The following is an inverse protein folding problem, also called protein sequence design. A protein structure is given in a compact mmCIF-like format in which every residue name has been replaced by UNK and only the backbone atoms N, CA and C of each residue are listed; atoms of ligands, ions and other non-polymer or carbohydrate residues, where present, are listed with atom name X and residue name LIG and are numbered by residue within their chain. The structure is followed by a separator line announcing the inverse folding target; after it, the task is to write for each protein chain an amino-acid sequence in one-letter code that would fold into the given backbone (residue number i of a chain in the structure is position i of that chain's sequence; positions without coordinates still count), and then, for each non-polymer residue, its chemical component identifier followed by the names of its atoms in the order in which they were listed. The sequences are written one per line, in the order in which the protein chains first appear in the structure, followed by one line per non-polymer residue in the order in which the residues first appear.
data_IF_595625442187
#
_entry.id   IF_595625442187
#
_cell.length_a   1.000
_cell.length_b   1.000
_cell.length_c   1.000
_cell.angle_alpha   90.00
_cell.angle_beta   90.00
_cell.angle_gamma   90.00
#
_symmetry.space_group_name_H-M   'P 1'
#
loop_
_entity.id
_entity.type
_entity.pdbx_description
1 polymer ?
#
# COMPACT_ATOMS: atom_id res chain seq x y z
N UNK A 1 -53.97 1.64 -71.32
CA UNK A 1 -52.91 1.25 -72.39
C UNK A 1 -51.31 2.06 -71.32
N UNK A 2 -50.67 1.08 -70.31
CA UNK A 2 -50.07 -0.07 -70.93
C UNK A 2 -48.18 0.58 -70.66
N UNK A 3 -48.19 0.23 -69.35
CA UNK A 3 -46.47 0.07 -69.27
C UNK A 3 -45.50 1.34 -69.56
N UNK A 4 -44.29 1.48 -68.59
CA UNK A 4 -43.45 0.35 -68.10
C UNK A 4 -42.78 0.98 -66.87
N UNK A 5 -42.41 0.01 -65.86
CA UNK A 5 -41.46 0.27 -64.14
C UNK A 5 -39.81 0.50 -64.76
N UNK A 6 -39.52 0.96 -64.08
CA UNK A 6 -38.23 0.47 -63.20
C UNK A 6 -37.66 1.25 -62.25
N UNK A 7 -38.06 0.78 -61.03
CA UNK A 7 -37.06 1.03 -59.40
C UNK A 7 -35.90 1.63 -59.57
N UNK A 8 -35.01 2.53 -58.59
CA UNK A 8 -33.87 2.19 -58.31
C UNK A 8 -33.67 2.70 -57.14
N UNK A 9 -33.56 2.57 -55.80
CA UNK A 9 -33.79 2.77 -54.22
C UNK A 9 -32.13 3.13 -54.57
N UNK A 10 -31.33 4.30 -54.34
CA UNK A 10 -30.08 4.80 -54.03
C UNK A 10 -30.32 5.07 -52.66
N UNK A 11 -29.16 4.06 -51.65
CA UNK A 11 -28.78 4.85 -50.54
C UNK A 11 -27.71 5.76 -50.30
N UNK A 12 -28.00 7.13 -49.47
CA UNK A 12 -27.06 7.69 -49.37
C UNK A 12 -27.67 9.08 -48.54
N UNK A 13 -26.52 9.56 -47.75
CA UNK A 13 -26.42 10.16 -46.85
C UNK A 13 -27.40 9.91 -45.38
N UNK A 14 -27.34 9.80 -44.05
CA UNK A 14 -25.53 10.04 -43.54
C UNK A 14 -25.91 10.35 -41.85
N UNK A 15 -25.49 9.60 -41.28
CA UNK A 15 -26.13 9.83 -39.62
C UNK A 15 -24.11 10.57 -39.70
N UNK A 16 -24.47 11.43 -39.51
CA UNK A 16 -22.99 12.11 -38.66
C UNK A 16 -23.29 11.80 -37.63
N UNK A 17 -23.21 11.01 -36.99
CA UNK A 17 -23.21 10.66 -35.25
C UNK A 17 -21.77 11.20 -34.57
N UNK A 18 -21.54 12.68 -34.23
CA UNK A 18 -20.39 12.92 -33.33
C UNK A 18 -20.79 12.21 -32.19
N UNK A 19 -20.16 10.79 -32.17
CA UNK A 19 -19.75 10.49 -31.10
C UNK A 19 -19.03 11.65 -29.98
N UNK A 20 -19.41 11.67 -29.28
CA UNK A 20 -18.92 12.32 -27.86
C UNK A 20 -18.24 11.20 -27.39
N UNK A 21 -16.90 10.84 -27.72
CA UNK A 21 -16.49 9.81 -26.75
C UNK A 21 -16.02 10.56 -25.53
N UNK A 22 -16.91 10.70 -24.84
CA UNK A 22 -16.48 11.55 -23.29
C UNK A 22 -14.61 10.34 -22.57
N UNK A 23 -14.01 11.13 -23.24
CA UNK A 23 -12.88 10.43 -22.39
C UNK A 23 -12.51 10.37 -21.31
N UNK A 24 -12.78 9.35 -20.51
CA UNK A 24 -12.88 9.21 -18.71
C UNK A 24 -11.22 9.86 -18.64
N UNK A 25 -10.38 10.79 -18.49
CA UNK A 25 -9.19 11.46 -17.87
C UNK A 25 -9.35 10.19 -16.77
N UNK A 26 -7.93 9.66 -17.56
CA UNK A 26 -7.62 8.93 -15.98
C UNK A 26 -7.41 9.35 -14.59
N UNK A 27 -7.49 9.17 -13.38
CA UNK A 27 -7.50 9.70 -11.89
C UNK A 27 -6.03 9.75 -11.71
N UNK A 28 -5.16 11.13 -12.17
CA UNK A 28 -3.95 10.81 -11.36
C UNK A 28 -3.86 10.79 -9.77
N UNK A 29 -3.30 10.07 -9.27
CA UNK A 29 -2.88 9.85 -7.91
C UNK A 29 -1.69 9.49 -7.11
N UNK A 30 -1.98 9.94 -5.79
CA UNK A 30 -0.91 9.43 -4.84
C UNK A 30 -1.08 8.52 -3.86
N UNK A 31 -0.72 7.39 -3.24
CA UNK A 31 -1.25 7.02 -2.21
C UNK A 31 0.00 6.28 -1.30
N UNK A 32 -1.04 5.28 -0.18
CA UNK A 32 0.18 4.76 0.78
C UNK A 32 -0.83 3.65 0.70
N UNK A 33 0.11 2.84 0.42
CA UNK A 33 -0.04 1.05 0.56
C UNK A 33 0.45 0.84 2.00
N UNK A 34 0.20 -0.77 2.43
CA UNK A 34 -1.72 -0.85 3.00
C UNK A 34 -2.18 0.43 3.10
N UNK A 35 -4.21 0.93 2.59
CA UNK A 35 -4.54 2.40 2.61
C UNK A 35 -4.44 1.74 4.99
N UNK A 36 -4.78 0.42 4.87
CA UNK A 36 -5.41 0.37 6.52
C UNK A 36 -4.44 -0.96 6.94
N UNK A 37 -3.95 -0.72 7.85
CA UNK A 37 -2.68 -1.69 9.01
C UNK A 37 -3.48 -2.15 10.35
N UNK A 38 -3.79 -3.21 10.67
CA UNK A 38 -3.88 -3.90 11.90
C UNK A 38 -2.77 -4.39 12.56
N UNK A 39 -1.88 -3.88 13.97
CA UNK A 39 -0.78 -4.76 13.85
C UNK A 39 -0.68 -4.74 15.59
N UNK A 40 -0.21 -5.64 15.90
CA UNK A 40 -0.40 -6.20 17.50
C UNK A 40 0.78 -6.85 18.31
N UNK A 41 2.01 -6.54 17.43
CA UNK A 41 3.08 -6.30 18.32
C UNK A 41 4.31 -5.28 18.44
N UNK A 42 4.47 -5.23 19.91
CA UNK A 42 5.48 -4.20 19.70
C UNK A 42 6.94 -4.50 19.41
N UNK A 43 7.53 -3.38 19.03
CA UNK A 43 9.26 -3.23 18.52
C UNK A 43 9.35 -4.52 17.70
N UNK A 44 8.26 -4.33 16.70
CA UNK A 44 8.23 -4.70 15.44
C UNK A 44 8.47 -3.27 14.18
N UNK A 45 9.09 -3.91 13.21
CA UNK A 45 8.52 -3.11 12.09
C UNK A 45 7.30 -3.52 11.39
N UNK A 46 7.09 -2.61 10.13
CA UNK A 46 6.09 -2.94 9.03
C UNK A 46 6.79 -1.88 8.17
N UNK A 47 6.30 -2.19 6.58
CA UNK A 47 6.85 -1.11 5.59
C UNK A 47 5.39 -0.78 5.27
N UNK A 48 5.75 0.17 4.99
CA UNK A 48 4.21 1.13 4.06
C UNK A 48 4.74 1.49 2.53
N UNK A 49 4.48 1.36 1.60
CA UNK A 49 4.69 2.14 -0.08
C UNK A 49 4.01 2.93 -0.31
N UNK A 50 4.63 4.45 -0.78
CA UNK A 50 3.85 5.50 -1.90
C UNK A 50 4.01 5.02 -2.95
N UNK A 51 2.64 5.10 -3.30
CA UNK A 51 2.61 4.93 -4.86
C UNK A 51 1.81 6.19 -5.37
N UNK A 52 2.23 5.95 -6.98
CA UNK A 52 1.74 7.33 -7.95
C UNK A 52 1.29 6.27 -8.86
N UNK A 53 0.08 6.77 -9.58
CA UNK A 53 -0.40 6.83 -10.79
C UNK A 53 -0.98 7.61 -11.32
N UNK A 54 0.35 8.16 -12.31
CA UNK A 54 0.03 9.00 -13.71
C UNK A 54 0.49 8.86 -14.93
N UNK A 55 0.46 10.32 -15.42
CA UNK A 55 1.29 10.11 -16.78
C UNK A 55 2.39 11.26 -17.35
N UNK A 56 3.14 10.92 -17.45
CA UNK A 56 4.36 11.83 -17.94
C UNK A 56 5.15 12.60 -17.09
N UNK A 57 5.40 11.49 -15.72
CA UNK A 57 5.87 11.81 -14.39
C UNK A 57 6.74 12.11 -14.38
N UNK A 58 7.78 13.09 -14.59
CA UNK A 58 9.11 13.42 -14.50
C UNK A 58 9.92 13.90 -12.63
N UNK A 59 9.25 14.33 -11.60
CA UNK A 59 9.31 14.43 -10.32
C UNK A 59 8.43 14.60 -9.57
N UNK A 60 8.82 13.99 -8.06
CA UNK A 60 7.47 13.90 -7.03
C UNK A 60 8.71 14.43 -5.68
N UNK A 61 7.99 14.91 -4.78
CA UNK A 61 8.30 15.65 -4.01
C UNK A 61 6.76 15.35 -3.11
N UNK A 62 6.90 15.02 -1.55
CA UNK A 62 5.87 15.21 -0.40
C UNK A 62 6.74 15.18 1.41
N UNK A 63 5.89 15.29 1.75
CA UNK A 63 6.07 15.31 2.93
C UNK A 63 4.83 14.40 3.31
N UNK A 64 5.13 13.74 4.68
CA UNK A 64 4.44 12.39 5.75
C UNK A 64 4.92 12.62 6.81
N UNK A 65 3.76 12.54 7.71
CA UNK A 65 3.13 13.03 9.16
C UNK A 65 2.18 11.63 9.60
N UNK A 66 2.71 11.44 10.63
CA UNK A 66 2.53 10.26 11.55
C UNK A 66 2.78 10.87 13.07
N UNK A 67 1.90 9.91 14.11
CA UNK A 67 1.99 10.32 15.68
C UNK A 67 3.42 9.61 16.18
N UNK A 68 4.03 10.45 16.33
CA UNK A 68 5.65 10.13 16.74
C UNK A 68 5.59 9.61 18.20
N UNK A 69 4.65 9.61 18.86
CA UNK A 69 3.91 8.58 20.26
C UNK A 69 3.91 7.08 19.77
N UNK A 70 3.26 6.52 18.61
CA UNK A 70 3.24 5.45 18.67
C UNK A 70 3.78 5.23 17.78
N UNK A 71 3.99 4.94 16.28
CA UNK A 71 5.27 5.06 15.55
C UNK A 71 6.70 5.94 15.43
N UNK A 72 7.42 5.24 14.73
CA UNK A 72 8.79 5.85 14.29
C UNK A 72 9.18 5.25 13.01
N UNK A 73 9.43 6.26 11.94
CA UNK A 73 10.07 6.17 10.97
C UNK A 73 12.14 5.68 10.77
N UNK A 74 12.28 4.39 10.31
CA UNK A 74 13.69 3.94 10.75
C UNK A 74 14.38 4.44 9.37
N UNK A 75 13.52 4.07 8.25
CA UNK A 75 14.17 4.10 6.90
C UNK A 75 12.84 4.50 5.38
N UNK A 76 13.71 4.96 4.73
CA UNK A 76 12.85 5.74 3.75
C UNK A 76 14.25 5.44 2.45
N UNK A 77 13.30 4.67 1.70
CA UNK A 77 14.39 4.39 0.43
C UNK A 77 13.58 4.64 -0.86
N UNK A 78 14.12 4.92 -2.11
CA UNK A 78 13.32 5.07 -3.11
C UNK A 78 12.85 3.72 -4.24
N UNK A 79 11.64 3.78 -4.27
CA UNK A 79 11.05 2.98 -5.31
C UNK A 79 11.51 3.28 -6.76
N UNK A 80 10.96 1.98 -7.51
CA UNK A 80 11.37 1.85 -8.72
C UNK A 80 10.63 2.80 -9.89
N UNK A 81 9.66 3.23 -9.60
CA UNK A 81 8.76 3.73 -10.67
C UNK A 81 8.89 5.50 -11.20
N UNK A 82 10.29 5.97 -10.78
CA UNK A 82 11.12 7.12 -11.71
C UNK A 82 12.52 6.83 -12.06
N UNK A 83 12.92 5.32 -11.65
CA UNK A 83 13.81 4.69 -11.96
C UNK A 83 13.55 4.55 -13.79
N UNK A 84 12.71 3.57 -13.79
CA UNK A 84 12.33 2.96 -15.18
C UNK A 84 13.07 3.44 -16.45
N UNK A 85 14.32 2.48 -16.42
CA UNK A 85 15.24 2.24 -17.14
C UNK A 85 16.22 3.70 -17.49
N UNK A 86 16.05 4.93 -16.54
CA UNK A 86 16.66 5.54 -16.17
C UNK A 86 17.42 6.17 -14.80
N UNK A 87 18.66 7.32 -14.92
CA UNK A 87 18.77 7.56 -13.50
C UNK A 87 18.31 8.57 -12.97
N UNK A 88 18.21 8.55 -11.59
CA UNK A 88 17.44 9.53 -10.97
C UNK A 88 18.11 10.02 -9.95
N UNK A 89 17.86 11.40 -9.56
CA UNK A 89 18.34 12.01 -8.34
C UNK A 89 17.59 12.05 -7.46
N UNK A 90 17.92 11.69 -6.43
CA UNK A 90 17.11 11.50 -5.20
C UNK A 90 17.94 12.26 -4.01
N UNK A 91 17.21 12.98 -3.10
CA UNK A 91 17.66 13.90 -2.19
C UNK A 91 17.92 12.93 -1.20
N UNK A 92 19.03 12.48 -0.57
CA UNK A 92 18.21 11.65 0.96
C UNK A 92 17.18 12.33 1.71
N UNK A 93 16.40 11.17 2.11
CA UNK A 93 15.06 11.35 3.15
C UNK A 93 15.36 11.99 4.26
N UNK A 94 14.72 13.24 5.29
CA UNK A 94 14.97 13.63 5.96
C UNK A 94 13.73 13.22 6.81
N UNK A 95 14.42 12.21 8.16
CA UNK A 95 12.99 11.61 9.33
C UNK A 95 13.45 12.52 9.90
N UNK A 96 12.07 13.01 10.86
CA UNK A 96 12.25 13.62 12.36
C UNK A 96 11.21 12.76 12.92
N UNK A 97 11.59 12.33 13.90
CA UNK A 97 11.06 11.37 14.76
C UNK A 97 10.54 12.32 15.89
N UNK A 98 10.93 13.75 16.11
CA UNK A 98 10.52 14.07 17.27
C UNK A 98 8.64 14.88 16.90
N UNK A 99 9.19 15.42 15.62
CA UNK A 99 7.82 15.81 14.41
C UNK A 99 6.63 15.13 14.46
N UNK A 100 7.48 13.63 13.86
CA UNK A 100 6.32 12.44 13.40
C UNK A 100 6.67 13.18 11.72
N UNK A 101 7.52 13.18 11.14
CA UNK A 101 7.34 13.80 9.67
C UNK A 101 8.75 13.06 9.26
N UNK A 102 8.33 12.97 7.61
CA UNK A 102 9.21 12.38 6.66
C UNK A 102 9.29 13.13 5.42
N UNK A 103 10.55 14.00 5.20
CA UNK A 103 10.30 14.19 3.62
C UNK A 103 10.96 13.76 2.73
N UNK A 104 10.21 13.72 1.50
CA UNK A 104 10.87 12.78 0.23
C UNK A 104 11.00 13.65 -0.93
N UNK A 105 12.25 13.46 -1.59
CA UNK A 105 12.13 14.30 -3.30
C UNK A 105 13.15 13.20 -3.87
N UNK A 106 12.21 13.04 -5.34
CA UNK A 106 12.96 12.09 -6.19
C UNK A 106 12.82 12.98 -7.92
N UNK A 107 13.58 12.86 -8.50
CA UNK A 107 13.19 13.10 -9.96
C UNK A 107 14.28 12.69 -11.15
N UNK A 108 13.56 12.22 -11.98
CA UNK A 108 14.75 11.75 -12.93
C UNK A 108 15.60 12.83 -13.90
N UNK A 109 16.56 11.91 -14.07
CA UNK A 109 17.31 13.11 -14.93
C UNK A 109 17.48 12.87 -16.38
N UNK A 110 16.70 12.23 -17.08
CA UNK A 110 15.76 12.30 -18.20
C UNK A 110 14.93 13.38 -18.45
N UNK A 111 14.76 13.70 -20.00
CA UNK A 111 14.07 14.43 -20.56
C UNK A 111 12.40 13.68 -20.55
N UNK A 112 12.37 12.69 -20.36
CA UNK A 112 11.07 11.78 -20.41
C UNK A 112 10.10 11.43 -19.39
N UNK A 113 9.17 11.86 -19.09
CA UNK A 113 8.39 11.23 -18.50
C UNK A 113 8.00 9.71 -17.82
N UNK A 114 7.03 9.21 -16.85
CA UNK A 114 6.80 7.79 -16.64
C UNK A 114 5.68 8.01 -16.79
N UNK A 115 4.69 6.66 -17.31
CA UNK A 115 3.33 6.68 -17.33
C UNK A 115 3.26 5.14 -16.51
N UNK A 116 1.98 5.55 -16.46
CA UNK A 116 1.23 4.14 -15.35
C UNK A 116 1.61 4.43 -13.80
N UNK A 117 1.38 3.16 -13.43
CA UNK A 117 1.82 3.26 -11.35
C UNK A 117 2.99 2.53 -11.34
N UNK A 118 3.21 2.92 -10.28
CA UNK A 118 4.41 2.24 -9.22
C UNK A 118 5.03 2.96 -8.03
N UNK A 119 6.07 2.34 -6.91
CA UNK A 119 6.30 2.68 -6.10
C UNK A 119 7.10 3.34 -5.85
N UNK A 120 7.04 4.98 -5.76
CA UNK A 120 7.92 6.26 -5.45
C UNK A 120 8.79 6.05 -4.28
N UNK A 121 8.62 5.87 -2.63
CA UNK A 121 8.85 5.14 -1.80
C UNK A 121 8.33 3.97 -0.89
N UNK A 122 9.56 3.57 -0.25
CA UNK A 122 9.23 2.45 0.81
C UNK A 122 10.00 2.93 1.78
N UNK A 123 9.07 3.14 3.11
CA UNK A 123 8.74 3.53 4.17
C UNK A 123 9.16 2.36 5.22
N UNK A 124 10.12 2.21 6.03
CA UNK A 124 9.73 1.28 7.57
C UNK A 124 9.60 1.81 8.57
N UNK A 125 8.96 1.94 9.05
CA UNK A 125 8.27 2.03 10.61
C UNK A 125 8.95 0.83 11.45
N UNK A 126 9.01 1.43 12.69
CA UNK A 126 9.08 0.69 14.09
C UNK A 126 7.93 1.25 15.11
N UNK A 127 7.16 0.42 15.84
CA UNK A 127 5.87 0.31 16.19
C UNK A 127 7.13 0.60 18.13
N UNK A 128 6.14 1.90 18.61
CA UNK A 128 6.37 2.22 19.97
C UNK A 128 5.56 1.70 20.51
N UNK A 129 4.45 1.99 20.55
CA UNK A 129 2.91 2.21 21.77
C UNK A 129 2.02 1.64 20.77
N UNK A 130 0.65 1.32 21.56
CA UNK A 130 -0.60 0.85 20.96
C UNK A 130 -0.93 2.02 21.02
N UNK A 131 -1.78 2.35 20.04
CA UNK A 131 -2.71 3.33 19.82
C UNK A 131 -3.21 3.17 17.97
N UNK A 132 -4.12 4.68 17.14
CA UNK A 132 -4.02 4.41 15.93
C UNK A 132 -3.15 5.97 15.52
N UNK A 133 -3.25 5.72 14.40
CA UNK A 133 -2.12 7.44 14.15
C UNK A 133 -2.29 6.86 12.32
N UNK A 134 -2.90 8.11 11.98
CA UNK A 134 -2.60 8.23 10.52
C UNK A 134 -1.76 8.81 10.06
N UNK A 135 -1.40 8.25 8.65
CA UNK A 135 -0.03 8.66 7.87
C UNK A 135 -0.89 8.98 6.88
N UNK A 136 -0.21 10.66 6.62
CA UNK A 136 -0.59 11.67 5.94
C UNK A 136 0.34 12.44 4.96
N UNK A 137 -0.09 12.38 3.22
CA UNK A 137 0.61 12.67 2.65
C UNK A 137 0.40 14.39 2.68
N UNK A 138 1.35 15.15 2.87
CA UNK A 138 1.21 16.93 2.60
C UNK A 138 2.31 17.07 1.53
N UNK A 139 2.18 18.49 1.21
CA UNK A 139 2.77 19.61 0.17
C UNK A 139 3.47 18.43 -1.14
N UNK A 140 2.71 17.53 -1.40
CA UNK A 140 3.05 17.16 -2.57
C UNK A 140 3.15 17.80 -3.87
N UNK A 141 3.96 17.44 -4.29
CA UNK A 141 4.46 18.21 -5.60
C UNK A 141 4.65 17.38 -7.09
N UNK A 142 3.65 16.87 -8.17
CA UNK A 142 4.17 16.20 -9.39
C UNK A 142 4.75 17.08 -9.90
N UNK A 143 5.64 16.46 -10.82
CA UNK A 143 5.63 17.68 -12.25
C UNK A 143 6.27 16.69 -13.26
N UNK A 144 5.95 17.26 -14.69
CA UNK A 144 6.32 16.74 -15.58
C UNK A 144 8.18 16.88 -15.84
N UNK A 145 8.43 16.80 -16.99
CA UNK A 145 10.03 16.65 -18.12
C UNK A 145 9.48 18.16 -17.88
N UNK A 146 8.67 19.79 -18.01
CA UNK A 146 8.62 20.28 -18.60
C UNK A 146 8.37 21.32 -17.12
N UNK A 147 8.33 21.20 -16.15
CA UNK A 147 8.01 21.79 -14.48
C UNK A 147 6.84 22.08 -14.29
N UNK A 148 5.78 21.57 -15.64
CA UNK A 148 4.53 21.70 -15.13
C UNK A 148 4.23 21.06 -13.59
N UNK A 149 3.31 21.42 -12.95
CA UNK A 149 2.45 20.88 -11.81
C UNK A 149 1.78 20.25 -12.40
N UNK A 150 1.69 18.56 -11.85
CA UNK A 150 0.69 17.74 -12.16
C UNK A 150 -0.27 17.60 -10.90
N UNK A 151 -1.45 17.61 -10.69
CA UNK A 151 -2.45 17.45 -10.32
C UNK A 151 -2.99 16.17 -9.65
N UNK A 152 -2.81 15.63 -8.39
CA UNK A 152 -2.86 14.57 -8.45
C UNK A 152 -4.03 14.45 -6.80
N UNK A 153 -4.91 13.05 -6.76
CA UNK A 153 -5.84 12.81 -5.97
C UNK A 153 -4.66 12.41 -4.70
N UNK A 154 -4.83 12.69 -3.57
CA UNK A 154 -4.14 12.10 -2.31
C UNK A 154 -4.91 11.34 -1.32
N UNK A 155 -4.49 10.00 -1.47
CA UNK A 155 -5.38 8.67 -0.45
C UNK A 155 -4.19 8.60 0.66
N UNK A 156 -4.56 9.34 1.91
CA UNK A 156 -4.06 8.66 3.05
C UNK A 156 -3.72 7.09 3.27
N UNK A 157 -3.01 6.90 4.47
CA UNK A 157 -3.55 5.79 5.06
C UNK A 157 -3.66 6.14 6.69
N UNK A 158 -4.37 4.97 7.14
CA UNK A 158 -4.38 4.94 8.80
C UNK A 158 -3.70 3.25 9.37
N UNK A 159 -2.89 3.72 10.42
CA UNK A 159 -2.59 2.32 11.35
C UNK A 159 -3.24 2.23 12.45
N UNK A 160 -3.02 1.20 13.25
CA UNK A 160 -4.00 0.90 14.16
C UNK A 160 -3.08 -0.27 15.15
N UNK A 161 -2.39 -0.11 16.10
CA UNK A 161 -1.56 -0.99 17.04
C UNK A 161 -2.39 -1.20 18.21
N UNK A 162 -2.44 -2.54 18.42
CA UNK A 162 -3.40 -3.15 19.37
C UNK A 162 -2.44 -4.02 20.40
N UNK A 163 -2.71 -3.96 21.76
CA UNK A 163 -1.86 -5.11 22.88
C UNK A 163 -2.87 -6.29 22.23
N UNK A 164 -1.22 -6.96 22.35
CA UNK A 164 -1.97 -8.84 22.52
C UNK A 164 -2.56 -8.65 24.29
N UNK A 165 -3.80 -8.93 25.01
CA UNK A 165 -3.95 -9.23 25.77
C UNK A 165 -5.36 -9.81 25.09
N UNK A 166 -5.59 -11.23 25.46
CA UNK A 166 -5.89 -12.39 26.22
C UNK A 166 -7.60 -11.89 25.49
N UNK A 167 -8.36 -13.15 24.55
CA UNK A 167 -9.42 -13.61 24.46
C UNK A 167 -9.96 -14.42 25.72
N UNK A 168 -10.84 -13.24 26.71
CA UNK A 168 -11.88 -13.97 27.85
C UNK A 168 -12.14 -15.29 27.26
N UNK A 169 -12.00 -16.08 28.75
CA UNK A 169 -12.57 -17.24 29.07
C UNK A 169 -13.37 -16.65 29.92
N UNK A 170 -14.71 -16.26 30.08
CA UNK A 170 -15.58 -15.84 31.22
C UNK A 170 -15.75 -17.50 32.24
N UNK A 171 -15.56 -17.80 33.57
CA UNK A 171 -15.95 -18.91 34.46
C UNK A 171 -16.95 -18.38 35.01
N UNK A 172 -17.88 -18.35 35.43
CA UNK A 172 -18.67 -18.08 36.63
C UNK A 172 -19.34 -19.05 36.84
N UNK A 173 -19.35 -19.36 38.56
CA UNK A 173 -19.99 -20.85 39.03
C UNK A 173 -20.90 -20.21 40.04
N UNK A 174 -22.07 -20.67 39.84
CA UNK A 174 -22.93 -20.66 40.66
C UNK A 174 -23.83 -22.25 40.89
N UNK A 175 -23.89 -22.40 42.60
CA UNK A 175 -24.40 -23.85 42.03
C UNK A 175 -26.24 -23.65 42.43
N UNK A 176 -26.64 -24.57 41.99
CA UNK A 176 -27.65 -25.48 42.26
C UNK A 176 -28.26 -26.16 40.73
N UNK A 177 -28.34 -27.75 41.52
CA UNK A 177 -29.27 -28.80 41.19
C UNK A 177 -30.33 -28.43 39.91
N UNK A 178 -30.10 -29.54 38.62
CA UNK A 178 -31.41 -30.44 38.00
C UNK A 178 -31.71 -30.08 36.15
N UNK A 179 -31.48 -31.00 35.50
CA UNK A 179 -31.83 -31.26 33.99
C UNK A 179 -31.55 -29.88 32.94
N UNK A 180 -30.79 -31.17 32.09
CA UNK A 180 -30.23 -30.90 30.52
C UNK A 180 -29.27 -31.21 29.57
N UNK A 181 -29.43 -31.90 28.74
CA UNK A 181 -28.17 -32.35 28.06
C UNK A 181 -27.05 -31.19 27.39
N UNK A 182 -25.86 -32.06 26.97
CA UNK A 182 -24.64 -31.66 25.98
C UNK A 182 -23.70 -30.47 26.00
N UNK A 183 -22.50 -31.04 26.66
CA UNK A 183 -21.47 -30.47 25.83
C UNK A 183 -20.72 -31.51 25.91
N UNK A 184 -19.42 -32.00 24.99
CA UNK A 184 -17.89 -32.11 24.94
C UNK A 184 -17.66 -30.90 24.11
N UNK A 185 -16.33 -30.47 23.98
CA UNK A 185 -15.26 -30.23 23.36
C UNK A 185 -14.53 -28.54 23.06
N UNK A 186 -13.64 -28.75 24.31
CA UNK A 186 -12.81 -27.33 24.06
C UNK A 186 -11.47 -27.56 24.37
N UNK A 187 -10.73 -28.53 23.52
CA UNK A 187 -9.31 -28.79 24.01
C UNK A 187 -8.65 -28.24 23.15
N UNK A 188 -8.77 -27.93 21.43
CA UNK A 188 -7.83 -28.01 19.95
C UNK A 188 -7.83 -26.68 19.41
N UNK A 189 -6.86 -25.53 20.40
CA UNK A 189 -6.83 -24.30 20.02
C UNK A 189 -4.99 -24.24 20.57
N UNK A 190 -4.71 -24.67 21.82
CA UNK A 190 -3.57 -24.96 22.26
C UNK A 190 -2.42 -25.41 21.55
N UNK A 191 -3.47 -26.89 20.97
CA UNK A 191 -1.86 -27.90 20.09
C UNK A 191 -1.94 -26.89 18.81
N UNK A 192 -2.33 -26.52 18.14
CA UNK A 192 -1.76 -25.94 16.86
C UNK A 192 -1.08 -24.96 16.67
N UNK A 193 -1.00 -24.01 18.02
CA UNK A 193 0.27 -23.11 17.73
C UNK A 193 1.57 -23.48 18.44
N UNK A 194 1.58 -24.38 19.28
CA UNK A 194 2.89 -25.49 19.42
C UNK A 194 3.42 -26.51 18.51
N UNK A 195 2.70 -26.58 17.48
CA UNK A 195 3.06 -27.29 16.58
C UNK A 195 3.57 -26.25 15.59
N UNK A 196 2.80 -25.14 15.31
CA UNK A 196 3.18 -24.04 14.13
C UNK A 196 4.53 -23.17 14.63
N UNK A 197 4.89 -22.79 16.23
CA UNK A 197 5.95 -22.51 16.40
C UNK A 197 7.06 -23.53 16.29
N UNK A 198 7.26 -24.64 16.92
CA UNK A 198 8.31 -25.59 16.40
C UNK A 198 8.60 -25.60 15.03
N UNK A 199 7.78 -25.52 13.43
CA UNK A 199 7.67 -25.78 12.27
C UNK A 199 9.44 -24.81 11.99
N UNK A 200 8.34 -23.49 11.86
CA UNK A 200 9.17 -22.14 11.98
C UNK A 200 10.29 -22.49 12.66
N UNK A 201 10.91 -22.42 14.03
CA UNK A 201 12.20 -22.46 14.50
C UNK A 201 13.03 -23.44 13.37
N UNK A 202 12.35 -24.77 13.26
CA UNK A 202 13.16 -25.90 12.58
C UNK A 202 13.78 -24.89 10.77
N UNK A 203 12.91 -24.91 10.82
CA UNK A 203 12.99 -24.39 9.28
C UNK A 203 13.94 -23.01 9.31
N UNK A 204 13.94 -22.21 10.01
CA UNK A 204 14.93 -21.31 10.77
C UNK A 204 16.18 -21.48 10.68
N UNK A 205 16.45 -22.56 11.58
CA UNK A 205 17.66 -23.37 12.34
C UNK A 205 18.15 -24.05 10.55
N UNK A 206 17.60 -24.84 9.47
CA UNK A 206 17.78 -25.17 8.39
C UNK A 206 18.57 -23.92 7.08
N UNK A 207 17.70 -22.38 7.15
CA UNK A 207 17.96 -21.50 6.75
C UNK A 207 19.52 -21.17 6.96
N UNK A 208 19.55 -20.89 8.41
CA UNK A 208 21.16 -20.42 9.11
C UNK A 208 21.92 -21.19 9.19
N UNK A 209 22.22 -22.73 8.77
CA UNK A 209 22.73 -23.61 8.48
C UNK A 209 23.45 -23.50 7.36
N UNK A 210 22.45 -23.32 6.12
CA UNK A 210 22.88 -23.42 4.75
C UNK A 210 23.33 -22.37 4.74
N UNK A 211 23.10 -20.88 5.06
CA UNK A 211 23.76 -19.37 4.83
C UNK A 211 25.35 -19.74 5.70
N UNK A 212 25.17 -20.49 6.31
CA UNK A 212 26.91 -20.15 7.26
C UNK A 212 27.53 -21.22 6.53
N UNK A 213 26.94 -22.28 6.07
CA UNK A 213 27.80 -23.63 4.57
C UNK A 213 28.33 -22.40 3.75
N UNK A 214 27.36 -21.37 3.26
CA UNK A 214 27.59 -21.08 1.21
C UNK A 214 28.58 -19.76 1.54
N UNK A 215 29.11 -18.99 3.21
CA UNK A 215 30.09 -18.17 3.41
C UNK A 215 31.71 -18.86 3.69
N UNK A 216 31.36 -20.29 3.78
CA UNK A 216 32.25 -21.04 4.57
C UNK A 216 33.12 -21.74 3.55
N UNK A 217 32.44 -21.62 1.92
CA UNK A 217 33.37 -22.05 0.95
C UNK A 217 33.51 -20.45 0.12
#
# INVERSE_FOLDING_TARGET
MQNTAKISIKTGLGIIGMGVLLGTAASQSISIEPEYAKLYTYNTTFNISVKLSGDNIAGVQFNLNYNPTIIEAESVSEGNFLKNNSAVLTIPAKIDNNLGAVKFASARVEKKGVYGSGNIAEITFKIKNPGATDIKLDNVKIKDPDLNTIKVKVNNAAVTVKNTSETTETKQQTADEKTGNTAQNSQNSKNNYFLIISIIAIFLLVIISKFIRDKSE
#
